data_IF_626226291335
#
_entry.id   IF_626226291335
#
_cell.length_a   1.000
_cell.length_b   1.000
_cell.length_c   1.000
_cell.angle_alpha   90.00
_cell.angle_beta   90.00
_cell.angle_gamma   90.00
#
_symmetry.space_group_name_H-M   'P 1'
#
loop_
_entity.id
_entity.type
_entity.pdbx_description
1 polymer ?
#
# COMPACT_ATOMS: atom_id res chain seq x y z
N UNK A 1 20.53 -48.19 30.92
CA UNK A 1 19.07 -47.71 30.99
C UNK A 1 19.63 -46.38 29.19
N UNK A 2 19.24 -46.68 28.46
CA UNK A 2 19.51 -45.82 27.12
C UNK A 2 18.04 -44.94 26.81
N UNK A 3 18.48 -43.69 27.38
CA UNK A 3 18.22 -42.13 26.97
C UNK A 3 17.78 -42.00 25.45
N UNK A 4 16.40 -42.11 24.91
CA UNK A 4 16.36 -41.58 23.76
C UNK A 4 15.97 -40.15 23.54
N UNK A 5 16.41 -39.12 23.49
CA UNK A 5 15.95 -38.22 23.17
C UNK A 5 15.18 -37.61 21.80
N UNK A 6 13.83 -37.77 21.72
CA UNK A 6 13.29 -37.01 21.14
C UNK A 6 13.71 -35.74 20.65
N UNK A 7 13.53 -35.50 19.32
CA UNK A 7 14.00 -33.86 18.56
C UNK A 7 12.95 -34.02 17.59
N UNK A 8 12.26 -32.72 18.52
CA UNK A 8 10.52 -32.50 18.04
C UNK A 8 11.23 -31.55 16.35
N UNK A 9 11.05 -32.19 15.28
CA UNK A 9 11.12 -31.24 14.32
C UNK A 9 9.93 -30.79 14.28
N UNK A 10 9.96 -28.95 14.14
CA UNK A 10 8.89 -28.28 14.05
C UNK A 10 8.58 -27.92 13.03
N UNK A 11 8.19 -28.25 12.09
CA UNK A 11 8.15 -27.81 10.19
C UNK A 11 7.94 -26.49 10.23
N UNK A 12 9.03 -25.38 9.97
CA UNK A 12 8.72 -24.30 9.58
C UNK A 12 8.01 -24.22 8.44
N UNK A 13 6.76 -23.34 8.89
CA UNK A 13 5.52 -23.05 7.58
C UNK A 13 6.25 -21.73 6.81
N UNK A 14 6.65 -21.88 5.98
CA UNK A 14 7.46 -21.03 4.81
C UNK A 14 6.13 -20.33 4.63
N UNK A 15 5.63 -19.40 5.15
CA UNK A 15 4.82 -18.27 4.70
C UNK A 15 5.02 -17.84 3.26
N UNK A 16 4.78 -18.38 2.03
CA UNK A 16 5.37 -17.61 0.87
C UNK A 16 4.49 -16.58 1.21
N UNK A 17 4.86 -15.75 1.26
CA UNK A 17 4.00 -14.25 0.72
C UNK A 17 4.51 -14.04 -0.48
N UNK A 18 3.39 -14.40 -1.55
CA UNK A 18 2.92 -13.62 -2.76
C UNK A 18 2.96 -12.33 -2.80
N UNK A 19 3.93 -11.68 -2.91
CA UNK A 19 4.00 -10.20 -3.16
C UNK A 19 2.95 -10.08 -3.85
N UNK A 20 1.58 -9.25 -4.10
CA UNK A 20 0.88 -9.15 -4.81
C UNK A 20 1.28 -7.85 -5.37
N UNK A 21 2.26 -7.50 -6.95
CA UNK A 21 2.51 -6.78 -7.54
C UNK A 21 1.63 -6.21 -8.13
N UNK A 22 0.95 -4.81 -7.70
CA UNK A 22 -0.07 -3.86 -7.67
C UNK A 22 -1.25 -3.72 -6.57
N UNK A 23 -1.54 -4.50 -5.35
CA UNK A 23 -1.93 -4.05 -4.55
C UNK A 23 -1.78 -2.66 -3.48
N UNK A 24 -2.78 -2.14 -3.51
CA UNK A 24 -2.78 -0.41 -2.44
C UNK A 24 -2.02 -0.92 -1.44
N UNK A 25 -0.79 -0.42 -0.83
CA UNK A 25 -0.19 -1.03 0.39
C UNK A 25 -0.96 0.30 1.81
N UNK A 26 -1.76 -0.62 2.41
CA UNK A 26 -2.88 -0.12 3.59
C UNK A 26 -1.86 0.34 4.48
N UNK A 27 -0.97 0.00 4.42
CA UNK A 27 0.38 0.60 5.55
C UNK A 27 0.94 2.30 5.40
N UNK A 28 0.81 2.61 3.90
CA UNK A 28 1.16 3.81 3.70
C UNK A 28 0.67 5.14 4.06
N UNK A 29 1.87 5.67 5.09
CA UNK A 29 1.55 6.53 4.95
C UNK A 29 -0.12 7.78 4.43
N UNK A 30 -0.06 8.07 3.45
CA UNK A 30 -0.90 8.23 2.14
C UNK A 30 -2.81 7.65 2.44
N UNK A 31 -2.39 6.45 2.56
CA UNK A 31 -3.52 5.44 2.59
C UNK A 31 -4.69 5.83 4.15
N UNK A 32 -3.33 5.98 5.37
CA UNK A 32 -3.98 6.09 6.51
C UNK A 32 -4.33 7.50 6.40
N UNK A 33 -3.73 8.79 6.07
CA UNK A 33 -4.15 9.77 5.66
C UNK A 33 -5.68 10.00 4.99
N UNK A 34 -5.66 9.33 4.08
CA UNK A 34 -7.04 9.18 2.81
C UNK A 34 -8.10 9.31 4.29
N UNK A 35 -7.75 7.83 4.70
CA UNK A 35 -9.45 7.34 5.88
C UNK A 35 -9.19 8.55 6.80
N UNK A 36 -8.10 8.77 7.46
CA UNK A 36 -8.24 9.89 8.72
C UNK A 36 -8.60 11.47 7.98
N UNK A 37 -8.69 11.56 6.30
CA UNK A 37 -9.44 12.88 6.27
C UNK A 37 -10.79 12.43 6.31
N UNK A 38 -11.09 11.55 6.26
CA UNK A 38 -12.72 11.01 5.77
C UNK A 38 -13.37 11.34 6.83
N UNK A 39 -14.33 12.91 6.81
CA UNK A 39 -14.88 12.90 8.19
C UNK A 39 -16.63 12.11 8.05
N UNK A 40 -16.81 11.11 6.95
CA UNK A 40 -17.71 9.97 7.12
C UNK A 40 -17.55 9.32 5.76
N UNK A 41 -18.19 7.60 5.97
CA UNK A 41 -18.07 6.75 4.73
C UNK A 41 -18.05 7.69 3.54
N UNK A 42 -18.29 7.34 2.28
CA UNK A 42 -18.29 7.44 0.93
C UNK A 42 -18.66 6.78 -0.28
N UNK A 43 -18.59 7.21 -1.19
CA UNK A 43 -18.90 6.25 -2.80
C UNK A 43 -17.51 5.86 -2.34
N UNK A 44 -17.40 4.71 -3.00
CA UNK A 44 -16.15 4.18 -3.44
C UNK A 44 -14.78 5.05 -4.51
N UNK A 45 -14.01 5.03 -3.67
CA UNK A 45 -12.78 6.49 -4.33
C UNK A 45 -11.79 4.98 -5.12
N UNK A 46 -11.36 5.72 -6.01
CA UNK A 46 -9.91 5.01 -6.81
C UNK A 46 -8.75 5.75 -6.09
N UNK A 47 -8.05 4.96 -5.67
CA UNK A 47 -6.72 4.77 -4.91
C UNK A 47 -5.58 4.32 -5.02
N UNK A 48 -4.43 5.05 -6.00
CA UNK A 48 -3.67 4.18 -6.68
C UNK A 48 -4.09 3.13 -7.63
N UNK A 49 -3.82 1.96 -7.74
CA UNK A 49 -4.08 0.90 -8.48
C UNK A 49 -5.41 -0.10 -7.66
N UNK A 50 -5.91 0.56 -6.66
CA UNK A 50 -7.16 -0.33 -6.03
C UNK A 50 -8.09 0.77 -5.58
N UNK A 51 -9.33 0.00 -5.36
CA UNK A 51 -10.43 1.38 -5.32
C UNK A 51 -10.75 1.02 -3.75
N UNK A 52 -10.95 1.95 -2.78
CA UNK A 52 -10.83 2.09 -1.52
C UNK A 52 -12.82 2.06 -1.17
N UNK A 53 -13.27 1.43 -0.59
CA UNK A 53 -14.47 0.73 -0.19
C UNK A 53 -14.81 1.46 1.39
N UNK A 54 -15.89 2.20 1.43
CA UNK A 54 -15.89 2.67 3.26
C UNK A 54 -17.77 2.33 3.39
N UNK A 55 -17.73 2.05 5.04
CA UNK A 55 -18.98 2.03 5.46
C UNK A 55 -18.69 2.71 7.13
N UNK A 56 -20.07 2.77 7.67
CA UNK A 56 -20.15 3.24 9.17
C UNK A 56 -19.61 2.32 9.59
N UNK A 57 -18.77 2.49 10.91
CA UNK A 57 -18.76 1.29 12.41
C UNK A 57 -19.92 1.45 12.63
N UNK A 58 -20.89 1.93 12.32
CA UNK A 58 -22.38 1.25 13.52
C UNK A 58 -22.61 0.26 12.66
N UNK A 59 -22.61 -0.68 11.64
CA UNK A 59 -23.19 -1.53 11.29
C UNK A 59 -22.31 -2.82 12.11
N UNK A 60 -23.15 -3.93 12.19
CA UNK A 60 -22.28 -4.94 12.96
C UNK A 60 -21.18 -5.17 12.06
N UNK A 61 -21.57 -5.46 10.96
CA UNK A 61 -20.50 -6.24 9.72
C UNK A 61 -21.33 -6.05 8.28
N UNK A 62 -19.55 -5.52 7.52
CA UNK A 62 -20.12 -5.01 6.19
C UNK A 62 -18.84 -5.97 5.73
N UNK A 63 -19.35 -6.10 4.16
CA UNK A 63 -18.65 -6.69 2.86
C UNK A 63 -19.13 -6.39 1.79
N UNK A 64 -18.39 -6.40 0.85
CA UNK A 64 -18.18 -6.05 -0.54
C UNK A 64 -18.42 -7.67 -1.72
N UNK A 65 -19.29 -7.95 -2.19
CA UNK A 65 -19.22 -9.14 -3.29
C UNK A 65 -18.92 -8.91 -4.93
N UNK A 66 -18.39 -8.77 -5.49
CA UNK A 66 -18.21 -8.38 -7.28
C UNK A 66 -18.67 -9.25 -8.51
N UNK A 67 -19.16 -8.75 -8.88
CA UNK A 67 -19.64 -9.40 -10.37
C UNK A 67 -18.35 -10.47 -11.15
N UNK A 68 -17.76 -9.58 -11.52
CA UNK A 68 -16.23 -10.25 -12.03
C UNK A 68 -15.75 -11.73 -10.98
N UNK A 69 -16.37 -11.42 -9.99
CA UNK A 69 -15.85 -12.76 -9.29
C UNK A 69 -17.27 -13.78 -9.32
N UNK A 70 -17.77 -13.21 -9.49
CA UNK A 70 -19.45 -14.28 -9.73
C UNK A 70 -20.69 -13.99 -8.37
N UNK A 71 -19.96 -12.94 -7.43
CA UNK A 71 -20.34 -13.14 -6.49
C UNK A 71 -20.21 -13.89 -5.14
N UNK A 72 -19.11 -15.06 -6.10
CA UNK A 72 -18.60 -16.29 -5.37
C UNK A 72 -18.05 -16.23 -3.67
N UNK A 73 -17.36 -14.16 -3.95
CA UNK A 73 -16.72 -14.45 -2.44
C UNK A 73 -17.15 -13.24 -1.75
N UNK A 74 -17.19 -12.91 -0.47
CA UNK A 74 -17.63 -11.63 0.20
C UNK A 74 -16.03 -11.40 0.85
N UNK A 75 -16.21 -9.71 0.28
CA UNK A 75 -14.60 -9.53 0.96
C UNK A 75 -14.98 -8.50 2.67
N UNK A 76 -14.91 -8.79 3.17
CA UNK A 76 -15.37 -8.44 4.62
C UNK A 76 -14.32 -6.84 5.18
N UNK A 77 -14.76 -5.88 5.30
CA UNK A 77 -14.40 -4.31 5.72
C UNK A 77 -13.94 -4.88 6.80
N UNK A 78 -12.93 -4.46 7.36
CA UNK A 78 -12.10 -3.75 8.32
C UNK A 78 -12.07 -2.42 9.31
N UNK A 79 -12.07 -2.73 10.21
CA UNK A 79 -12.26 -1.41 11.01
C UNK A 79 -11.39 -0.59 11.42
N UNK A 80 -11.11 1.00 10.62
CA UNK A 80 -9.80 1.75 10.51
C UNK A 80 -10.17 2.27 12.22
N UNK A 81 -8.66 1.77 12.78
CA UNK A 81 -8.62 1.53 14.36
C UNK A 81 -7.31 3.00 14.00
N UNK A 82 -7.70 4.31 15.16
CA UNK A 82 -6.76 5.49 15.23
C UNK A 82 -5.89 5.03 16.53
N UNK A 83 -4.69 5.78 16.66
CA UNK A 83 -4.03 6.02 18.06
C UNK A 83 -4.77 6.91 18.88
N UNK A 84 -5.33 6.12 20.25
CA UNK A 84 -6.32 6.72 21.32
C UNK A 84 -4.64 8.08 21.77
N UNK A 85 -4.93 9.34 22.46
CA UNK A 85 -4.61 9.99 22.81
C UNK A 85 -3.48 9.48 24.08
N UNK A 86 -2.26 10.05 23.92
CA UNK A 86 -1.30 9.60 24.90
C UNK A 86 -1.96 10.28 26.49
N UNK A 87 -2.82 11.33 26.24
CA UNK A 87 -3.23 11.83 27.89
C UNK A 87 -4.03 10.69 28.24
N UNK A 88 -5.08 10.27 27.17
CA UNK A 88 -6.30 8.68 27.61
C UNK A 88 -5.74 7.90 28.55
N UNK A 89 -4.68 7.67 27.59
CA UNK A 89 -3.75 6.33 28.35
C UNK A 89 -3.11 6.21 29.97
N UNK A 90 -3.02 7.45 30.50
CA UNK A 90 -2.31 7.63 31.60
C UNK A 90 -3.28 8.12 32.55
N UNK A 91 -3.96 7.95 33.66
CA UNK A 91 -4.52 8.95 34.86
C UNK A 91 -3.48 8.44 35.70
N UNK A 92 -3.34 9.98 36.50
CA UNK A 92 -2.57 10.07 38.07
C UNK A 92 -1.00 9.75 37.80
N UNK A 93 -0.63 9.81 36.31
CA UNK A 93 0.94 9.69 35.78
C UNK A 93 0.90 8.08 35.69
N UNK A 94 0.15 7.38 35.68
CA UNK A 94 0.15 5.65 35.76
C UNK A 94 -0.58 5.07 34.51
N UNK A 95 0.04 4.65 33.52
CA UNK A 95 -0.29 4.35 32.43
C UNK A 95 -1.36 3.01 32.94
N UNK A 96 -2.59 3.10 31.90
CA UNK A 96 -3.55 2.13 32.30
C UNK A 96 -4.20 1.32 31.10
N UNK A 97 -2.96 0.15 31.51
CA UNK A 97 -2.75 -1.61 30.91
C UNK A 97 -4.12 -1.81 30.41
N UNK A 98 -5.76 -1.70 31.04
CA UNK A 98 -6.73 -1.98 30.42
C UNK A 98 -7.24 -1.32 29.73
N UNK A 99 -6.63 0.05 29.00
CA UNK A 99 -7.12 0.59 27.83
C UNK A 99 -6.80 0.06 26.78
N UNK A 100 -7.72 0.10 25.82
CA UNK A 100 -7.69 -0.08 24.55
C UNK A 100 -6.62 1.07 23.80
N UNK A 101 -5.40 0.86 23.59
CA UNK A 101 -4.21 2.22 22.99
C UNK A 101 -5.19 2.44 21.77
N UNK A 102 -6.44 1.99 20.94
CA UNK A 102 -6.47 2.60 20.08
C UNK A 102 -8.24 2.37 19.86
N UNK A 103 -8.76 3.69 19.23
CA UNK A 103 -10.37 4.06 19.30
C UNK A 103 -10.69 3.75 17.64
N UNK A 104 -11.97 3.43 17.62
CA UNK A 104 -12.47 3.17 16.49
C UNK A 104 -12.67 4.44 15.73
N UNK A 105 -12.47 4.89 14.62
CA UNK A 105 -12.52 6.00 14.13
C UNK A 105 -14.15 6.39 13.23
N UNK A 106 -15.09 5.20 13.59
CA UNK A 106 -16.42 5.54 12.83
C UNK A 106 -16.64 5.00 11.37
N UNK A 107 -15.00 4.54 10.66
CA UNK A 107 -15.39 3.76 9.65
C UNK A 107 -14.70 2.75 9.36
N UNK A 108 -15.05 1.75 8.70
CA UNK A 108 -15.22 0.83 8.00
C UNK A 108 -14.36 0.48 6.93
N UNK A 109 -13.69 -0.85 6.42
CA UNK A 109 -13.09 0.41 4.74
C UNK A 109 -12.27 -1.19 4.28
N UNK A 110 -12.80 -1.50 2.57
CA UNK A 110 -12.21 -2.65 2.22
C UNK A 110 -11.14 -2.15 0.90
N UNK A 111 -10.38 -2.53 0.93
CA UNK A 111 -9.43 -2.11 -0.70
C UNK A 111 -9.29 -3.25 -1.71
N UNK A 112 -10.00 -3.10 -2.79
CA UNK A 112 -10.43 -3.73 -3.81
C UNK A 112 -8.58 -3.18 -5.10
N UNK A 113 -7.53 -4.43 -5.08
CA UNK A 113 -7.27 -4.69 -6.73
C UNK A 113 -8.35 -4.05 -7.82
N UNK A 114 -8.18 -3.42 -8.82
CA UNK A 114 -8.59 -2.76 -9.88
C UNK A 114 -8.00 -4.20 -10.39
N UNK A 115 -9.54 -5.16 -11.37
CA UNK A 115 -9.17 -5.82 -12.11
C UNK A 115 -8.39 -5.49 -13.47
N UNK A 116 -7.99 -6.80 -14.14
CA UNK A 116 -7.24 -6.11 -15.33
C UNK A 116 -8.76 -6.14 -16.51
N UNK A 117 -8.61 -5.62 -17.41
CA UNK A 117 -9.70 -5.90 -18.96
C UNK A 117 -11.34 -5.46 -18.37
N UNK A 118 -11.86 -4.99 -17.14
CA UNK A 118 -12.56 -3.99 -17.27
C UNK A 118 -12.66 -2.97 -16.91
N UNK A 119 -14.08 -2.36 -17.52
CA UNK A 119 -14.04 -0.92 -17.86
C UNK A 119 -15.14 -0.84 -16.61
N UNK A 120 -15.72 -1.41 -15.71
CA UNK A 120 -16.75 -1.21 -14.64
C UNK A 120 -16.53 -1.74 -13.40
N UNK A 121 -16.70 -1.67 -12.54
CA UNK A 121 -16.41 -2.32 -11.01
C UNK A 121 -17.98 -2.85 -10.60
N UNK A 122 -18.99 -3.61 -11.20
CA UNK A 122 -20.31 -3.94 -10.25
C UNK A 122 -19.96 -4.80 -9.49
N UNK A 123 -20.63 -4.15 -8.31
CA UNK A 123 -21.04 -5.04 -6.72
C UNK A 123 -21.91 -4.96 -5.86
N UNK A 124 -22.52 -5.80 -5.30
CA UNK A 124 -23.42 -5.24 -4.09
C UNK A 124 -22.36 -5.45 -2.73
N UNK A 125 -22.97 -4.82 -1.87
CA UNK A 125 -22.62 -4.74 -0.51
C UNK A 125 -23.18 -5.41 0.26
N UNK A 126 -23.15 -6.03 1.36
CA UNK A 126 -23.47 -7.16 2.43
C UNK A 126 -23.29 -6.30 4.04
N UNK A 127 -24.51 -5.94 4.27
CA UNK A 127 -24.54 -4.66 5.26
C UNK A 127 -25.52 -6.11 6.21
N UNK A 128 -24.89 -6.28 7.53
CA UNK A 128 -25.46 -7.19 8.88
C UNK A 128 -26.32 -7.91 8.15
N UNK A 129 -25.71 -8.50 6.89
CA UNK A 129 -26.22 -10.22 6.19
C UNK A 129 -27.37 -9.76 4.86
N UNK A 130 -27.93 -8.45 4.94
CA UNK A 130 -28.36 -8.26 3.66
C UNK A 130 -27.38 -7.79 2.36
N UNK A 131 -28.49 -8.46 1.21
CA UNK A 131 -27.47 -7.68 0.45
C UNK A 131 -28.01 -6.94 -0.63
N UNK A 132 -27.48 -5.75 -0.55
CA UNK A 132 -28.08 -4.38 -1.28
C UNK A 132 -26.85 -3.70 -2.29
N UNK A 133 -27.55 -2.98 -2.81
CA UNK A 133 -27.12 -1.89 -3.30
C UNK A 133 -26.29 -0.74 -2.64
N UNK A 134 -25.10 -0.58 -3.44
CA UNK A 134 -24.50 0.62 -2.26
C UNK A 134 -25.26 1.75 -2.30
N UNK A 135 -25.49 2.36 -0.64
CA UNK A 135 -26.69 3.32 -0.78
C UNK A 135 -26.19 4.64 -0.77
N UNK A 136 -24.47 4.58 -0.86
CA UNK A 136 -23.62 5.86 -1.30
C UNK A 136 -23.38 5.80 -2.72
N UNK A 137 -23.65 4.98 -3.29
CA UNK A 137 -22.91 5.10 -4.76
C UNK A 137 -24.69 4.94 -5.31
N UNK A 138 -24.45 6.53 -6.32
CA UNK A 138 -25.95 6.88 -6.61
C UNK A 138 -25.78 6.12 -8.33
N UNK A 139 -24.27 5.43 -8.61
CA UNK A 139 -24.35 4.48 -9.99
C UNK A 139 -24.51 3.28 -9.62
N UNK A 140 -26.15 2.99 -10.77
CA UNK A 140 -26.31 1.39 -10.36
C UNK A 140 -26.82 0.91 -11.54
N UNK A 141 -26.68 -0.35 -11.59
CA UNK A 141 -27.38 -1.26 -13.01
C UNK A 141 -27.94 -2.39 -12.57
N UNK A 142 -29.16 -2.52 -13.55
CA UNK A 142 -29.78 -3.98 -13.21
C UNK A 142 -29.37 -4.91 -14.00
N UNK A 143 -28.90 -6.11 -14.02
CA UNK A 143 -28.20 -7.15 -14.24
C UNK A 143 -29.44 -7.72 -14.64
N UNK A 144 -29.39 -8.83 -16.05
CA UNK A 144 -30.50 -9.84 -16.97
C UNK A 144 -31.29 -10.23 -15.95
N UNK A 145 -30.91 -10.58 -14.36
CA UNK A 145 -31.88 -11.23 -13.68
C UNK A 145 -32.95 -10.47 -13.03
N UNK A 146 -32.11 -8.94 -13.33
CA UNK A 146 -33.39 -7.92 -12.51
C UNK A 146 -32.81 -7.67 -10.80
N UNK A 147 -31.60 -8.08 -10.41
CA UNK A 147 -30.77 -7.49 -9.71
C UNK A 147 -29.91 -6.28 -10.00
N UNK A 148 -30.65 -5.32 -9.03
CA UNK A 148 -29.93 -3.80 -8.64
C UNK A 148 -28.56 -4.20 -8.23
N UNK A 149 -27.37 -3.67 -9.18
CA UNK A 149 -25.68 -4.01 -8.48
C UNK A 149 -25.50 -1.99 -8.39
N UNK A 150 -24.63 -2.11 -7.74
CA UNK A 150 -23.89 -0.64 -7.87
C UNK A 150 -22.44 -0.71 -8.46
N UNK A 151 -22.36 0.40 -9.27
CA UNK A 151 -21.53 0.33 -10.43
C UNK A 151 -20.22 1.39 -10.28
N UNK A 152 -19.08 1.18 -10.33
CA UNK A 152 -17.79 2.34 -10.53
C UNK A 152 -17.32 2.07 -11.51
N UNK A 153 -17.58 3.11 -12.10
CA UNK A 153 -16.38 3.41 -13.56
C UNK A 153 -14.82 3.45 -13.24
N UNK A 154 -14.02 2.31 -13.69
CA UNK A 154 -12.61 2.39 -13.82
C UNK A 154 -11.78 2.89 -14.91
N UNK A 155 -11.29 3.86 -14.42
CA UNK A 155 -9.90 4.42 -15.03
C UNK A 155 -9.94 3.23 -16.51
N UNK A 156 -9.76 3.69 -17.72
CA UNK A 156 -9.76 2.84 -18.79
C UNK A 156 -8.36 3.32 -18.74
N UNK A 157 -7.12 2.08 -18.00
CA UNK A 157 -5.90 2.19 -17.89
C UNK A 157 -6.13 1.85 -19.86
N UNK A 158 -5.07 2.74 -20.40
CA UNK A 158 -4.78 2.23 -21.52
C UNK A 158 -4.16 1.12 -21.05
N UNK A 159 -5.17 0.25 -22.15
CA UNK A 159 -4.21 -1.39 -22.31
C UNK A 159 -3.29 -0.56 -22.87
N UNK A 160 -1.72 -0.96 -22.19
CA UNK A 160 -0.70 -1.18 -22.76
C UNK A 160 -0.80 -2.20 -23.85
N UNK A 161 -0.97 -1.52 -25.18
CA UNK A 161 -0.99 -2.62 -26.01
C UNK A 161 -0.07 -3.34 -26.21
N UNK A 162 0.01 -4.35 -26.36
CA UNK A 162 1.46 -5.49 -26.62
C UNK A 162 2.03 -5.61 -27.75
N UNK A 163 1.69 -4.03 -28.18
CA UNK A 163 3.05 -3.36 -29.39
C UNK A 163 3.79 -2.60 -28.54
N UNK A 164 4.71 -3.28 -28.63
CA UNK A 164 6.01 -2.71 -28.33
C UNK A 164 6.09 -2.30 -26.55
N UNK A 165 6.81 -4.05 -26.39
CA UNK A 165 7.35 -3.90 -24.75
C UNK A 165 8.35 -2.43 -24.77
N UNK A 166 7.35 -1.06 -24.21
CA UNK A 166 8.26 -0.06 -23.75
C UNK A 166 9.24 -0.16 -22.72
N UNK A 167 10.69 -0.63 -23.24
CA UNK A 167 11.79 -1.11 -22.45
C UNK A 167 11.13 -0.21 -21.20
N UNK A 168 11.31 -0.74 -20.04
CA UNK A 168 11.34 -0.03 -18.75
C UNK A 168 12.58 1.13 -18.28
N UNK A 169 11.89 2.54 -18.51
CA UNK A 169 13.11 3.42 -18.16
C UNK A 169 14.25 3.44 -17.76
N UNK A 170 15.13 3.01 -17.21
CA UNK A 170 16.37 3.24 -16.11
C UNK A 170 16.53 4.29 -16.07
N UNK A 171 17.04 4.54 -14.81
CA UNK A 171 17.10 5.53 -13.92
C UNK A 171 18.71 5.22 -13.44
N UNK A 172 19.89 6.47 -13.42
CA UNK A 172 21.16 6.04 -12.88
C UNK A 172 21.84 6.50 -11.86
N UNK A 173 21.71 6.48 -10.94
CA UNK A 173 22.15 6.56 -9.59
C UNK A 173 23.72 6.93 -9.34
N UNK A 174 24.40 7.92 -8.98
CA UNK A 174 25.17 8.30 -8.61
C UNK A 174 25.86 8.95 -7.75
N UNK A 175 26.43 8.19 -6.85
CA UNK A 175 27.29 8.61 -5.55
C UNK A 175 28.89 9.00 -5.37
N UNK A 176 29.61 9.72 -4.44
CA UNK A 176 30.72 9.75 -4.26
C UNK A 176 30.95 9.50 -3.03
N UNK A 177 31.95 8.84 -2.39
CA UNK A 177 32.17 8.28 -1.34
C UNK A 177 33.48 7.87 -1.55
N UNK A 178 34.63 8.03 -0.03
CA UNK A 178 35.88 7.18 0.08
C UNK A 178 35.77 6.07 -1.07
N UNK A 179 36.78 5.75 -1.56
CA UNK A 179 36.85 4.07 -2.22
C UNK A 179 36.74 3.06 -1.35
N UNK A 180 36.27 1.73 -1.36
CA UNK A 180 36.08 0.61 -0.65
C UNK A 180 35.12 1.07 -0.21
N UNK A 181 34.02 2.22 0.39
CA UNK A 181 33.15 2.13 0.73
C UNK A 181 31.89 1.62 0.00
N UNK A 182 30.97 0.99 1.22
CA UNK A 182 29.20 0.68 0.95
C UNK A 182 28.37 1.60 0.74
N UNK A 183 27.92 1.77 -0.66
CA UNK A 183 26.45 2.86 -0.66
C UNK A 183 25.48 1.83 -1.37
N UNK A 184 24.59 2.45 -0.33
CA UNK A 184 23.12 1.63 -1.26
C UNK A 184 22.60 2.70 -1.14
N UNK A 185 21.05 2.77 -2.10
CA UNK A 185 19.60 3.56 -2.09
C UNK A 185 18.59 2.85 -1.89
N UNK A 186 17.66 3.37 -1.08
CA UNK A 186 16.50 3.18 -0.68
C UNK A 186 15.90 4.33 -1.16
N UNK A 187 14.30 3.92 -1.64
CA UNK A 187 13.35 4.67 -2.14
C UNK A 187 12.02 4.37 -2.30
N UNK A 188 11.22 4.91 -2.86
CA UNK A 188 9.73 4.38 -2.71
C UNK A 188 9.52 3.32 -4.17
N UNK A 189 10.52 3.06 -4.75
CA UNK A 189 10.49 1.82 -5.70
C UNK A 189 10.99 0.50 -4.98
N UNK A 190 11.52 0.39 -3.80
CA UNK A 190 12.21 -0.80 -3.22
C UNK A 190 11.42 -0.57 -1.57
N UNK A 191 10.32 0.20 -1.52
CA UNK A 191 9.77 0.41 -0.23
C UNK A 191 10.81 1.03 0.83
N UNK A 192 11.85 2.06 0.70
CA UNK A 192 13.00 2.45 1.43
C UNK A 192 13.89 1.23 2.14
N UNK A 193 13.61 0.13 1.37
CA UNK A 193 14.58 -0.74 1.86
C UNK A 193 16.47 -0.20 1.68
N UNK A 194 17.06 -0.34 2.66
CA UNK A 194 18.54 -0.12 2.24
C UNK A 194 19.61 -1.15 2.05
N UNK A 195 18.76 -2.13 2.12
CA UNK A 195 19.64 -3.37 1.86
C UNK A 195 19.58 -4.36 0.45
N UNK A 196 18.32 -3.63 0.25
CA UNK A 196 17.86 -4.17 -1.51
C UNK A 196 19.06 -3.84 -2.74
N UNK A 197 19.57 -2.72 -2.75
CA UNK A 197 20.15 -2.16 -3.94
C UNK A 197 21.49 -1.37 -3.46
N UNK A 198 22.78 -2.17 -3.68
CA UNK A 198 23.75 -1.93 -3.67
C UNK A 198 24.48 -1.06 -4.80
N UNK A 199 25.10 -0.14 -4.70
CA UNK A 199 25.99 0.83 -5.92
C UNK A 199 27.43 0.36 -5.79
N UNK A 200 27.27 0.17 -7.09
CA UNK A 200 28.69 -0.68 -7.46
C UNK A 200 30.20 0.57 -8.14
N UNK A 201 31.16 0.43 -7.56
CA UNK A 201 32.08 1.68 -7.20
C UNK A 201 33.06 1.24 -8.89
N UNK A 202 32.36 2.05 -9.55
CA UNK A 202 33.56 2.08 -11.29
C UNK A 202 34.71 2.45 -11.06
N UNK A 203 34.48 3.57 -10.51
CA UNK A 203 36.07 4.23 -10.08
C UNK A 203 36.45 4.51 -8.70
N UNK A 204 37.70 4.76 -8.48
CA UNK A 204 38.13 5.21 -7.00
C UNK A 204 37.32 6.31 -6.74
N UNK A 205 36.53 5.76 -5.58
CA UNK A 205 35.03 6.85 -4.89
C UNK A 205 33.93 7.46 -5.44
N UNK A 206 33.79 6.75 -6.84
CA UNK A 206 32.77 6.88 -7.93
C UNK A 206 31.69 5.79 -7.88
N UNK A 207 30.34 6.06 -7.36
CA UNK A 207 29.84 4.42 -7.21
C UNK A 207 28.31 4.99 -8.23
N UNK A 208 27.98 3.84 -8.49
CA UNK A 208 26.93 3.72 -9.67
C UNK A 208 25.91 2.62 -9.50
N UNK A 209 24.92 3.23 -10.00
CA UNK A 209 23.70 1.64 -10.04
C UNK A 209 22.61 2.05 -11.19
N UNK A 210 22.06 1.60 -12.06
CA UNK A 210 21.29 1.15 -13.16
C UNK A 210 20.37 0.73 -12.63
N UNK A 211 19.16 0.76 -12.28
CA UNK A 211 17.94 0.17 -12.22
C UNK A 211 17.09 0.45 -13.36
N UNK A 212 16.34 -0.60 -13.94
CA UNK A 212 15.29 -0.47 -14.57
C UNK A 212 13.74 0.07 -13.62
N UNK A 213 13.24 1.05 -14.20
CA UNK A 213 12.19 1.69 -13.55
C UNK A 213 11.05 2.14 -14.82
N UNK A 214 9.59 1.86 -14.13
CA UNK A 214 8.59 2.48 -15.05
C UNK A 214 8.67 3.85 -15.23
N UNK A 215 8.19 4.19 -16.38
CA UNK A 215 7.74 5.57 -16.15
C UNK A 215 7.06 6.22 -15.18
N UNK A 216 7.42 7.51 -14.19
CA UNK A 216 6.84 8.40 -13.03
C UNK A 216 8.37 8.70 -12.62
N UNK A 217 7.65 8.77 -10.95
CA UNK A 217 8.59 10.39 -9.72
C UNK A 217 8.84 9.01 -8.97
N UNK A 218 9.93 8.87 -8.45
CA UNK A 218 10.57 8.32 -7.51
C UNK A 218 11.01 9.06 -6.42
N UNK A 219 11.00 8.96 -5.46
CA UNK A 219 11.55 9.58 -3.39
C UNK A 219 12.79 8.81 -3.79
N UNK A 220 13.74 9.15 -2.79
CA UNK A 220 15.16 8.28 -2.76
C UNK A 220 15.99 8.95 -1.97
N UNK A 221 16.54 7.86 -1.19
CA UNK A 221 18.03 8.31 -0.42
C UNK A 221 18.71 7.58 -1.01
N UNK A 222 20.19 8.06 -0.47
CA UNK A 222 21.33 7.05 -0.49
C UNK A 222 21.73 6.53 0.73
N UNK A 223 21.95 5.39 1.27
CA UNK A 223 22.56 4.92 2.77
C UNK A 223 23.99 4.97 2.22
N UNK A 224 24.42 5.94 3.36
CA UNK A 224 26.15 5.69 3.44
C UNK A 224 26.62 5.74 5.07
N UNK A 225 27.38 4.48 5.73
CA UNK A 225 28.00 4.51 6.83
C UNK A 225 26.48 4.40 7.46
N UNK A 226 25.39 3.98 6.88
CA UNK A 226 24.21 3.93 7.69
C UNK A 226 22.94 4.70 8.16
N UNK A 227 23.68 6.24 7.53
CA UNK A 227 23.09 7.14 7.26
C UNK A 227 22.50 7.74 5.88
N UNK A 228 21.21 7.95 6.26
CA UNK A 228 20.57 8.43 5.03
C UNK A 228 20.81 9.47 4.12
N UNK A 229 21.07 9.98 3.34
CA UNK A 229 22.07 11.10 2.29
C UNK A 229 20.73 11.38 1.43
N UNK A 230 20.31 12.42 0.92
CA UNK A 230 19.79 13.14 -0.10
C UNK A 230 21.12 13.39 -1.34
N UNK A 231 20.51 13.11 -2.60
CA UNK A 231 22.16 12.87 -3.49
C UNK A 231 22.45 14.46 -3.72
N UNK A 232 23.53 14.63 -3.62
CA UNK A 232 23.78 15.76 -3.49
C UNK A 232 24.17 16.35 -5.08
N UNK A 233 23.97 15.60 -5.62
CA UNK A 233 24.08 16.15 -7.10
C UNK A 233 22.54 16.79 -8.09
N UNK A 234 21.32 15.96 -6.94
CA UNK A 234 20.32 15.75 -7.84
C UNK A 234 19.77 17.48 -6.84
N UNK A 235 19.32 18.19 -8.44
CA UNK A 235 18.68 19.38 -7.26
C UNK A 235 17.33 19.54 -6.77
N UNK A 236 16.49 18.67 -7.36
CA UNK A 236 15.05 17.93 -7.31
C UNK A 236 14.69 17.14 -6.17
N UNK A 237 14.97 18.62 -4.76
CA UNK A 237 14.70 17.90 -3.52
C UNK A 237 13.12 18.08 -2.66
N UNK A 238 12.59 16.97 -2.34
CA UNK A 238 11.62 17.08 -1.69
C UNK A 238 11.66 16.89 0.02
N UNK A 239 10.74 17.17 0.90
CA UNK A 239 10.88 17.72 2.15
C UNK A 239 9.64 16.36 2.96
N UNK A 240 9.73 15.49 3.35
CA UNK A 240 8.90 14.63 4.01
C UNK A 240 8.54 15.55 5.41
N UNK A 241 7.04 14.69 5.63
CA UNK A 241 6.62 15.39 6.98
C UNK A 241 7.21 15.49 8.43
N UNK A 242 8.58 14.25 7.92
CA UNK A 242 9.42 13.89 9.60
C UNK A 242 10.65 15.31 9.27
N UNK A 243 10.38 16.32 8.15
CA UNK A 243 11.48 17.02 8.37
C UNK A 243 12.37 16.32 7.13
N UNK A 244 12.55 15.09 6.66
CA UNK A 244 13.79 14.73 6.22
C UNK A 244 13.59 15.42 5.14
N UNK A 245 14.65 15.69 4.30
CA UNK A 245 14.89 15.70 3.05
C UNK A 245 15.28 14.76 1.77
N UNK A 246 14.49 14.35 0.67
CA UNK A 246 14.61 13.25 -0.15
C UNK A 246 15.12 13.99 -1.44
N UNK A 247 15.59 13.18 -2.35
CA UNK A 247 15.38 13.22 -3.78
C UNK A 247 14.48 12.33 -4.76
N UNK A 248 14.01 13.61 -5.85
CA UNK A 248 13.13 12.87 -6.87
C UNK A 248 14.00 12.50 -8.26
N UNK A 249 13.87 11.52 -8.41
CA UNK A 249 14.51 10.79 -9.87
C UNK A 249 13.15 10.93 -10.31
N UNK A 250 13.25 11.18 -11.92
CA UNK A 250 12.19 11.08 -12.72
C UNK A 250 12.80 10.10 -14.26
N UNK A 251 11.71 9.43 -14.44
CA UNK A 251 11.55 7.94 -15.09
C UNK A 251 10.82 8.37 -16.35
N UNK A 252 11.03 8.62 -17.45
CA UNK A 252 10.83 8.30 -18.87
C UNK A 252 10.06 7.44 -19.70
#
# INVERSE_FOLDING_TARGET
MKTIIRMFIVPALLVLIIGNIGAVDTGSYQFIDLLRGMPAPGRPEIFGNGVVFTAGSSHQRVGVSFAHEGFARVHWFQHFMIPRDRSELYVDGRFQRHINPYIDSGIMFHVQAIPEGIRYLDYRLIIDGLWTADPLNPLTVTNASGIVLSRLPLPVRAQATLAAARQPGTFQFNFRAPPGDIVTVGGSFNNWDPFMYELREVSPGFFTLTLPLPPGRFQYVFFHRGEPIPDPSNMRRLYRRDGRAVSEAIVY
#
